data_IF_140926053025
#
_entry.id   IF_140926053025
#
_cell.length_a   1.000
_cell.length_b   1.000
_cell.length_c   1.000
_cell.angle_alpha   90.00
_cell.angle_beta   90.00
_cell.angle_gamma   90.00
#
_symmetry.space_group_name_H-M   'P 1'
#
loop_
_entity.id
_entity.type
_entity.pdbx_description
1 polymer ?
#
# COMPACT_ATOMS: atom_id res chain seq x y z
N UNK A 1 21.66 22.65 36.28
CA UNK A 1 22.12 21.22 36.03
C UNK A 1 21.31 20.38 35.38
N UNK A 2 21.35 20.38 33.70
CA UNK A 2 20.34 19.05 33.61
C UNK A 2 20.08 17.53 33.04
N UNK A 3 19.72 17.22 34.01
CA UNK A 3 19.83 15.65 34.19
C UNK A 3 19.72 15.09 32.77
N UNK A 4 20.54 14.98 32.45
CA UNK A 4 20.51 13.94 30.94
C UNK A 4 19.54 12.87 30.76
N UNK A 5 18.80 12.77 29.46
CA UNK A 5 17.96 12.09 29.58
C UNK A 5 18.38 10.56 29.61
N UNK A 6 17.33 9.65 30.23
CA UNK A 6 17.39 8.51 30.22
C UNK A 6 17.67 7.84 28.87
N UNK A 7 18.32 7.31 28.96
CA UNK A 7 18.50 6.08 27.59
C UNK A 7 17.01 5.53 26.83
N UNK A 8 15.94 5.60 27.81
CA UNK A 8 15.06 5.03 27.55
C UNK A 8 13.85 6.27 27.07
N UNK A 9 14.59 7.05 27.34
CA UNK A 9 13.65 8.64 27.04
C UNK A 9 14.18 8.82 25.60
N UNK A 10 15.36 8.72 25.74
CA UNK A 10 16.63 9.18 23.82
C UNK A 10 15.73 7.51 22.33
N UNK A 11 15.43 6.37 23.15
CA UNK A 11 14.68 5.12 22.60
C UNK A 11 13.33 5.45 22.07
N UNK A 12 12.63 6.06 23.10
CA UNK A 12 11.37 6.02 22.58
C UNK A 12 10.95 7.29 22.19
N UNK A 13 11.85 8.54 22.32
CA UNK A 13 12.03 9.73 21.25
C UNK A 13 12.18 9.19 19.77
N UNK A 14 13.05 8.56 19.79
CA UNK A 14 13.87 8.06 18.18
C UNK A 14 12.39 7.51 17.55
N UNK A 15 11.96 6.33 18.37
CA UNK A 15 10.55 5.54 18.17
C UNK A 15 9.55 6.44 18.00
N UNK A 16 9.37 7.13 18.65
CA UNK A 16 7.75 7.64 18.59
C UNK A 16 8.38 8.80 17.01
N UNK A 17 9.48 9.39 16.95
CA UNK A 17 9.68 10.38 15.63
C UNK A 17 9.70 9.94 14.77
N UNK A 18 9.80 8.46 14.86
CA UNK A 18 10.22 7.74 13.40
C UNK A 18 8.86 6.76 13.30
N UNK A 19 7.83 6.08 13.43
CA UNK A 19 6.39 6.00 13.81
C UNK A 19 5.91 7.30 12.94
N UNK A 20 5.82 8.66 13.76
CA UNK A 20 4.72 9.38 13.45
C UNK A 20 5.25 10.12 12.17
N UNK A 21 6.74 10.23 11.75
CA UNK A 21 7.68 10.42 9.98
C UNK A 21 6.84 9.60 9.36
N UNK A 22 6.66 8.60 9.42
CA UNK A 22 6.35 7.04 8.57
C UNK A 22 5.25 6.63 8.39
N UNK A 23 4.37 7.42 9.34
CA UNK A 23 2.86 7.76 10.02
C UNK A 23 2.51 8.71 8.28
N UNK A 24 3.34 9.47 8.31
CA UNK A 24 3.13 10.70 7.27
C UNK A 24 3.63 10.56 5.62
N UNK A 25 5.02 9.57 5.66
CA UNK A 25 4.88 9.34 4.34
C UNK A 25 4.62 7.98 3.80
N UNK A 26 3.97 7.19 4.19
CA UNK A 26 3.09 6.50 4.13
C UNK A 26 1.82 6.54 3.09
N UNK A 27 0.80 7.51 3.39
CA UNK A 27 -0.21 8.23 2.71
C UNK A 27 0.90 8.78 1.28
N UNK A 28 1.87 9.62 1.78
CA UNK A 28 2.46 9.80 0.43
C UNK A 28 2.61 9.52 -0.66
N UNK A 29 3.36 8.23 -0.14
CA UNK A 29 3.81 7.22 -1.41
C UNK A 29 3.06 6.55 -1.97
N UNK A 30 1.52 5.54 -0.70
CA UNK A 30 -0.01 5.38 -1.86
C UNK A 30 -0.20 5.96 -2.44
N UNK A 31 -0.57 7.41 -2.29
CA UNK A 31 -1.67 8.66 -3.48
C UNK A 31 -0.81 9.62 -3.39
N UNK A 32 0.48 10.01 -4.07
CA UNK A 32 1.08 10.64 -4.84
C UNK A 32 2.14 9.74 -5.69
N UNK A 33 3.28 8.78 -5.28
CA UNK A 33 4.28 8.45 -5.90
C UNK A 33 3.37 7.16 -6.36
N UNK A 34 2.51 6.81 -5.89
CA UNK A 34 1.81 5.33 -6.58
C UNK A 34 1.12 6.01 -7.94
N UNK A 35 1.59 5.43 -9.38
CA UNK A 35 1.13 5.49 -10.40
C UNK A 35 -0.10 4.57 -10.35
N UNK A 36 -1.69 5.38 -11.42
CA UNK A 36 -2.85 5.31 -11.12
C UNK A 36 -3.35 3.78 -11.48
N UNK A 37 -2.78 3.29 -12.41
CA UNK A 37 -2.54 2.27 -13.22
C UNK A 37 -2.23 1.17 -12.00
N UNK A 38 -1.54 1.59 -11.56
CA UNK A 38 -0.70 0.32 -10.33
C UNK A 38 -1.57 0.20 -8.97
N UNK A 39 -2.30 1.41 -8.72
CA UNK A 39 -3.08 1.28 -7.84
C UNK A 39 -4.63 0.61 -8.37
N UNK A 40 -5.13 0.76 -9.01
CA UNK A 40 -6.23 0.12 -10.15
C UNK A 40 -5.91 -1.34 -10.26
N UNK A 41 -4.33 -1.60 -10.76
CA UNK A 41 -4.13 -2.78 -10.79
C UNK A 41 -3.73 -4.00 -9.86
N UNK A 42 -3.26 -3.59 -8.81
CA UNK A 42 -2.69 -4.09 -7.59
C UNK A 42 -3.16 -5.13 -7.10
N UNK A 43 -4.89 -4.93 -7.05
CA UNK A 43 -5.78 -5.85 -6.64
C UNK A 43 -6.66 -6.76 -7.49
N UNK A 44 -5.90 -7.15 -9.13
CA UNK A 44 -6.09 -8.02 -10.00
C UNK A 44 -5.79 -9.46 -9.69
N UNK A 45 -7.16 -10.17 -9.89
CA UNK A 45 -6.60 -11.75 -9.54
C UNK A 45 -7.03 -12.33 -11.06
N UNK A 46 -6.76 -14.15 -11.25
CA UNK A 46 -7.38 -14.57 -12.19
C UNK A 46 -7.17 -14.59 -13.30
N UNK A 47 -7.30 -15.90 -14.29
CA UNK A 47 -6.41 -16.42 -15.47
C UNK A 47 -7.14 -15.81 -16.69
N UNK A 48 -8.69 -14.85 -16.85
CA UNK A 48 -9.30 -13.72 -18.03
C UNK A 48 -8.11 -12.73 -18.06
N UNK A 49 -7.71 -12.21 -19.63
CA UNK A 49 -7.00 -11.75 -20.12
C UNK A 49 -7.22 -10.19 -19.86
N UNK A 50 -6.87 -9.45 -19.34
CA UNK A 50 -6.21 -7.88 -19.48
C UNK A 50 -5.51 -7.13 -20.09
N UNK A 51 -5.81 -6.02 -20.50
CA UNK A 51 -5.07 -4.96 -21.12
C UNK A 51 -3.66 -4.61 -20.12
N UNK A 52 -2.33 -4.71 -20.50
CA UNK A 52 -1.38 -4.40 -20.15
C UNK A 52 -1.73 -3.41 -19.72
N UNK A 53 -2.28 -2.16 -20.77
CA UNK A 53 -1.94 -0.86 -20.27
C UNK A 53 -2.67 -0.17 -18.99
N UNK A 54 -4.08 -0.95 -19.22
CA UNK A 54 -4.65 -0.41 -18.11
C UNK A 54 -5.96 -1.45 -17.37
N UNK A 55 -5.51 -2.54 -17.39
CA UNK A 55 -5.91 -3.82 -16.36
C UNK A 55 -7.57 -4.47 -17.13
N UNK A 56 -8.13 -3.25 -18.13
CA UNK A 56 -9.12 -3.63 -18.37
C UNK A 56 -9.49 -4.90 -18.79
N UNK A 57 -10.32 -5.63 -18.34
CA UNK A 57 -10.91 -7.33 -18.94
C UNK A 57 -10.89 -7.09 -20.44
N UNK A 58 -10.50 -8.15 -20.81
CA UNK A 58 -10.74 -8.57 -22.64
C UNK A 58 -11.18 -10.02 -22.73
N UNK A 59 -11.93 -10.28 -23.67
CA UNK A 59 -12.08 -11.28 -24.23
C UNK A 59 -11.62 -11.71 -25.85
N UNK A 60 -11.31 -10.37 -26.06
CA UNK A 60 -10.73 -10.36 -27.98
C UNK A 60 -9.47 -9.24 -27.80
N UNK A 61 -8.93 -9.23 -28.92
CA UNK A 61 -7.82 -8.34 -28.80
C UNK A 61 -9.25 -7.29 -30.16
N UNK A 62 -9.77 -6.28 -29.08
CA UNK A 62 -10.65 -5.49 -30.12
C UNK A 62 -9.67 -4.13 -29.79
N UNK A 63 -8.24 -3.98 -29.26
CA UNK A 63 -7.21 -2.85 -29.75
C UNK A 63 -5.85 -3.11 -30.55
N UNK A 64 -6.17 -3.10 -31.67
CA UNK A 64 -5.30 -3.88 -32.67
C UNK A 64 -3.70 -3.36 -31.95
N UNK A 65 -3.16 -4.26 -31.42
CA UNK A 65 -1.30 -4.14 -31.44
C UNK A 65 -1.41 -4.02 -29.65
N UNK A 66 -2.41 -3.92 -28.89
CA UNK A 66 -2.36 -3.78 -27.66
C UNK A 66 -2.39 -5.65 -27.03
N UNK A 67 -1.10 -5.20 -26.08
CA UNK A 67 -0.89 -6.54 -25.43
C UNK A 67 -1.69 -6.93 -24.66
N UNK A 68 -1.57 -7.64 -23.93
CA UNK A 68 -2.83 -8.84 -23.04
C UNK A 68 -1.48 -9.30 -21.92
N UNK A 69 -2.11 -9.89 -20.98
CA UNK A 69 -1.64 -10.49 -20.04
C UNK A 69 -3.29 -11.04 -18.81
N UNK A 70 -3.04 -12.23 -18.46
CA UNK A 70 -3.73 -12.60 -17.21
C UNK A 70 -3.95 -11.58 -16.36
N UNK A 71 -5.17 -11.20 -15.39
CA UNK A 71 -5.36 -10.68 -14.09
C UNK A 71 -4.29 -10.65 -13.45
N UNK A 72 -3.84 -11.81 -12.96
CA UNK A 72 -2.69 -12.20 -11.81
C UNK A 72 -1.47 -11.83 -12.37
N UNK A 73 -1.14 -11.84 -13.77
CA UNK A 73 0.42 -11.48 -13.82
C UNK A 73 0.04 -9.88 -14.00
N UNK A 74 -0.84 -9.08 -13.92
CA UNK A 74 -0.83 -7.76 -14.32
C UNK A 74 -0.84 -7.25 -12.82
N UNK A 75 -1.69 -8.19 -11.86
CA UNK A 75 -1.75 -7.51 -10.61
C UNK A 75 -0.44 -7.60 -9.79
N UNK A 76 0.28 -8.73 -9.67
CA UNK A 76 1.56 -8.92 -9.45
C UNK A 76 2.40 -8.30 -9.70
N UNK A 77 2.61 -7.55 -11.11
CA UNK A 77 3.87 -6.60 -11.79
C UNK A 77 3.47 -5.07 -10.71
N UNK A 78 2.03 -4.93 -10.95
CA UNK A 78 1.44 -3.84 -9.88
C UNK A 78 2.10 -3.41 -8.54
N UNK A 79 2.07 -4.26 -8.01
CA UNK A 79 2.25 -4.62 -6.00
C UNK A 79 3.63 -4.22 -6.42
N UNK A 80 4.51 -5.20 -7.57
CA UNK A 80 5.76 -5.26 -7.29
C UNK A 80 6.38 -3.70 -7.72
N UNK A 81 5.92 -3.13 -8.62
CA UNK A 81 6.22 -1.46 -8.78
C UNK A 81 5.64 -0.44 -7.79
N UNK A 82 4.85 -0.63 -7.06
CA UNK A 82 4.39 -0.23 -5.99
C UNK A 82 5.21 -0.33 -5.22
N UNK A 83 5.44 -1.93 -4.67
CA UNK A 83 6.25 -1.85 -3.00
C UNK A 83 7.93 -1.69 -3.31
N UNK A 84 8.58 -1.52 -4.81
CA UNK A 84 9.65 -1.16 -5.57
C UNK A 84 9.89 0.87 -4.87
N UNK A 85 9.01 1.69 -5.49
CA UNK A 85 8.65 2.65 -5.34
C UNK A 85 8.76 3.03 -3.60
N UNK A 86 7.46 2.20 -3.39
CA UNK A 86 7.64 2.72 -1.87
C UNK A 86 8.60 2.56 -1.16
N UNK A 87 9.31 1.20 -1.18
CA UNK A 87 10.68 0.97 -0.20
C UNK A 87 11.88 2.08 -0.56
N UNK A 88 11.69 2.76 -2.02
CA UNK A 88 12.77 3.52 -1.83
C UNK A 88 12.77 4.76 -1.77
N UNK A 89 11.15 4.98 -1.57
CA UNK A 89 11.01 6.83 -0.80
C UNK A 89 11.05 6.04 0.82
N UNK A 90 10.44 5.16 1.40
CA UNK A 90 11.12 4.90 2.65
C UNK A 90 12.08 4.66 3.12
N UNK A 91 13.33 3.65 2.54
CA UNK A 91 14.37 3.64 2.67
C UNK A 91 15.02 5.07 3.03
N UNK A 92 14.99 5.97 2.00
CA UNK A 92 15.47 7.38 1.69
C UNK A 92 15.09 8.05 2.98
N UNK A 93 14.05 8.21 3.29
CA UNK A 93 13.38 8.41 4.30
C UNK A 93 14.32 8.01 5.63
N UNK A 94 13.84 7.07 5.73
CA UNK A 94 14.90 6.82 6.71
C UNK A 94 16.07 6.86 7.47
N UNK A 95 16.92 6.76 6.21
CA UNK A 95 18.10 7.64 5.95
C UNK A 95 18.21 8.72 6.12
N UNK A 96 17.63 9.22 5.89
CA UNK A 96 17.53 11.29 5.57
C UNK A 96 17.02 11.90 7.29
N UNK A 97 16.06 10.72 7.97
CA UNK A 97 15.80 11.44 9.25
C UNK A 97 17.16 10.86 10.44
N UNK A 98 17.26 9.67 10.05
CA UNK A 98 18.12 9.51 11.00
C UNK A 98 19.47 9.78 10.85
N UNK A 99 19.83 10.57 9.79
CA UNK A 99 21.21 11.34 9.90
C UNK A 99 20.84 12.29 10.09
N UNK A 100 19.84 13.39 10.16
CA UNK A 100 19.13 14.35 10.75
C UNK A 100 19.38 14.64 11.91
N UNK A 101 19.34 13.07 13.05
CA UNK A 101 19.11 13.09 14.36
C UNK A 101 20.91 12.74 14.59
N UNK A 102 21.93 12.59 13.88
CA UNK A 102 22.96 12.04 14.05
C UNK A 102 23.15 10.69 14.20
N UNK A 103 22.10 10.09 13.88
CA UNK A 103 22.40 8.11 13.92
C UNK A 103 22.66 7.19 12.62
N UNK A 104 23.21 6.60 12.45
CA UNK A 104 23.91 5.82 11.64
C UNK A 104 23.40 4.63 11.37
N UNK A 105 22.06 4.66 11.33
CA UNK A 105 22.13 3.03 10.89
C UNK A 105 22.56 1.81 9.82
N UNK A 106 23.25 0.55 10.58
CA UNK A 106 23.80 -0.07 9.62
C UNK A 106 23.02 -0.44 8.17
N UNK A 107 23.77 -0.23 6.88
CA UNK A 107 23.16 -0.78 5.95
C UNK A 107 22.47 -2.01 5.66
N UNK A 108 23.17 -3.16 6.60
CA UNK A 108 22.15 -4.43 6.68
C UNK A 108 20.74 -4.57 7.32
N UNK A 109 20.81 -3.58 8.78
CA UNK A 109 19.65 -3.24 9.26
C UNK A 109 18.39 -2.52 8.19
N UNK A 110 18.86 -1.35 7.14
CA UNK A 110 17.85 -0.53 6.47
C UNK A 110 17.74 -2.10 5.46
N UNK A 111 18.09 -2.57 4.78
CA UNK A 111 17.77 -3.57 4.34
C UNK A 111 16.93 -4.75 5.08
N UNK A 112 17.26 -5.28 5.82
CA UNK A 112 15.98 -5.91 6.48
C UNK A 112 15.03 -5.48 6.70
N UNK A 113 15.15 -3.91 6.84
CA UNK A 113 13.92 -3.55 7.43
C UNK A 113 13.21 -3.28 6.01
N UNK A 114 13.91 -2.66 5.17
CA UNK A 114 13.41 -2.47 3.85
C UNK A 114 12.29 -4.07 3.10
N UNK A 115 13.10 -4.97 3.54
CA UNK A 115 12.84 -5.85 2.97
C UNK A 115 11.17 -6.76 3.68
N UNK A 116 11.08 -6.68 5.06
CA UNK A 116 10.26 -7.09 5.98
C UNK A 116 9.03 -6.31 5.26
N UNK A 117 9.45 -4.63 5.51
CA UNK A 117 8.32 -4.12 5.33
C UNK A 117 7.74 -4.07 3.59
N UNK A 118 8.51 -4.18 2.90
CA UNK A 118 8.01 -4.16 1.07
C UNK A 118 7.30 -5.10 1.18
N UNK A 119 7.75 -6.84 1.70
CA UNK A 119 6.89 -7.69 1.53
C UNK A 119 5.83 -8.16 2.32
N UNK A 120 5.69 -7.13 3.86
CA UNK A 120 4.36 -7.42 4.06
C UNK A 120 3.76 -6.45 3.53
N UNK A 121 3.68 -5.29 3.29
CA UNK A 121 3.35 -4.14 2.25
C UNK A 121 2.45 -4.47 1.15
N UNK A 122 3.20 -5.49 0.58
CA UNK A 122 3.14 -6.64 -0.65
C UNK A 122 1.49 -7.47 -0.97
N UNK A 123 1.65 -7.90 0.54
CA UNK A 123 0.95 -9.08 0.58
C UNK A 123 -0.47 -8.36 1.16
N UNK A 124 -0.49 -7.19 1.86
CA UNK A 124 -1.86 -6.16 2.37
C UNK A 124 -1.82 -5.72 1.18
N UNK A 125 -1.08 -5.32 0.13
CA UNK A 125 -1.83 -4.38 -1.05
C UNK A 125 -2.43 -5.60 -2.13
N UNK A 126 -1.83 -6.76 -2.46
CA UNK A 126 -2.54 -7.82 -2.77
C UNK A 126 -4.28 -7.91 -2.62
N UNK A 127 -4.42 -8.02 -1.45
CA UNK A 127 -5.53 -7.53 -0.51
C UNK A 127 -6.13 -8.64 0.12
N UNK A 128 -5.32 -10.05 -0.30
CA UNK A 128 -6.35 -11.91 -0.38
C UNK A 128 -5.89 -11.84 1.53
N UNK A 129 -5.03 -11.33 1.95
CA UNK A 129 -4.43 -11.46 2.96
C UNK A 129 -5.45 -10.47 3.94
N UNK A 130 -5.50 -9.37 3.48
CA UNK A 130 -6.41 -8.36 4.20
C UNK A 130 -7.92 -9.15 4.50
N UNK A 131 -8.45 -9.74 3.26
CA UNK A 131 -9.84 -10.22 3.25
C UNK A 131 -9.25 -11.23 4.14
N UNK A 132 -9.02 -12.17 3.93
CA UNK A 132 -8.32 -13.43 5.08
C UNK A 132 -8.96 -13.02 6.57
N UNK A 133 -7.84 -11.82 6.99
CA UNK A 133 -8.02 -11.28 8.20
C UNK A 133 -9.11 -10.34 8.65
N UNK A 134 -9.77 -9.80 7.31
CA UNK A 134 -11.41 -9.40 7.82
C UNK A 134 -11.86 -10.57 8.15
N UNK A 135 -11.95 -11.60 7.66
CA UNK A 135 -12.97 -12.65 7.55
C UNK A 135 -12.52 -13.35 9.18
N UNK A 136 -11.46 -13.55 9.41
CA UNK A 136 -10.98 -14.00 10.60
C UNK A 136 -11.42 -13.55 12.16
N UNK A 137 -11.66 -11.72 11.95
CA UNK A 137 -12.16 -10.72 12.80
C UNK A 137 -13.34 -10.63 12.69
N UNK A 138 -14.04 -10.74 11.73
CA UNK A 138 -15.90 -11.27 11.72
C UNK A 138 -16.28 -9.82 11.21
N UNK A 139 -14.59 -8.88 10.09
CA UNK A 139 -15.39 -7.51 10.10
C UNK A 139 -16.02 -7.24 8.52
N UNK A 140 -16.24 -8.70 7.91
CA UNK A 140 -16.59 -8.82 6.44
C UNK A 140 -17.64 -8.42 6.30
N UNK A 141 -18.70 -8.43 7.70
CA UNK A 141 -20.04 -7.05 7.01
C UNK A 141 -19.97 -5.89 7.33
N UNK A 142 -19.04 -5.46 7.88
CA UNK A 142 -18.71 -3.79 7.58
C UNK A 142 -18.10 -3.53 6.33
N UNK A 143 -17.16 -4.44 5.66
CA UNK A 143 -16.69 -3.85 4.19
C UNK A 143 -17.88 -4.37 3.07
N UNK A 144 -18.73 -5.59 3.15
CA UNK A 144 -19.64 -5.61 2.57
C UNK A 144 -21.68 -4.68 2.70
N UNK A 145 -21.07 -4.00 4.13
CA UNK A 145 -21.96 -3.16 4.19
C UNK A 145 -21.79 -1.75 3.42
N UNK A 146 -20.52 -1.20 3.90
CA UNK A 146 -20.10 0.01 4.41
C UNK A 146 -19.11 0.83 2.57
N UNK A 147 -20.06 0.77 1.82
CA UNK A 147 -19.67 0.05 0.27
C UNK A 147 -20.48 2.20 -0.20
N UNK A 148 -19.13 2.38 -1.51
CA UNK A 148 -19.17 3.95 -1.83
C UNK A 148 -20.75 3.64 -3.60
N UNK A 149 -21.68 4.82 -3.31
CA UNK A 149 -22.02 4.77 -4.66
C UNK A 149 -21.32 5.88 -5.68
N UNK A 150 -20.81 5.20 -6.76
CA UNK A 150 -19.96 6.46 -7.41
C UNK A 150 -21.40 6.57 -8.58
N UNK A 151 -21.37 8.15 -9.05
CA UNK A 151 -22.08 8.64 -10.03
C UNK A 151 -21.06 8.92 -11.19
N UNK A 152 -21.13 8.46 -12.39
CA UNK A 152 -20.57 8.64 -13.87
C UNK A 152 -20.99 10.06 -14.23
N UNK A 153 -20.31 10.29 -15.29
CA UNK A 153 -20.35 11.86 -16.41
C UNK A 153 -21.88 11.69 -17.03
N UNK A 154 -22.31 10.12 -16.99
CA UNK A 154 -23.76 10.05 -17.57
C UNK A 154 -25.23 10.46 -16.60
N UNK A 155 -24.80 10.24 -15.28
CA UNK A 155 -25.43 10.39 -13.94
C UNK A 155 -25.96 9.08 -14.01
N UNK A 156 -25.17 7.47 -13.64
CA UNK A 156 -25.41 6.41 -13.93
C UNK A 156 -24.71 6.54 -12.61
N UNK A 157 -25.40 5.19 -11.79
CA UNK A 157 -25.49 4.84 -10.33
C UNK A 157 -24.72 3.36 -10.29
N UNK A 158 -23.16 3.33 -9.71
CA UNK A 158 -22.46 1.95 -9.52
C UNK A 158 -22.20 2.50 -8.23
N UNK A 159 -22.14 0.89 -7.49
CA UNK A 159 -21.86 0.30 -6.14
C UNK A 159 -19.97 0.11 -6.27
N UNK A 160 -19.01 0.64 -5.08
CA UNK A 160 -17.99 0.54 -5.37
C UNK A 160 -17.86 -0.53 -4.03
N UNK A 161 -17.06 -0.94 -3.89
CA UNK A 161 -16.80 -1.62 -2.41
C UNK A 161 -15.36 -1.78 -2.29
N UNK A 162 -14.56 -1.27 -2.91
CA UNK A 162 -13.28 -0.97 -2.59
C UNK A 162 -12.33 0.32 -3.37
N UNK A 163 -12.84 1.36 -2.93
CA UNK A 163 -12.51 2.44 -3.36
C UNK A 163 -12.59 3.73 -2.09
N UNK A 164 -11.73 4.84 -2.68
CA UNK A 164 -12.26 5.97 -1.30
C UNK A 164 -13.81 5.93 -0.76
N UNK A 165 -13.47 6.25 0.70
CA UNK A 165 -14.80 6.32 1.51
C UNK A 165 -15.44 5.15 2.18
N UNK A 166 -15.13 3.76 1.44
CA UNK A 166 -15.43 2.76 1.64
C UNK A 166 -14.60 2.06 2.68
N UNK A 167 -15.22 0.82 3.33
CA UNK A 167 -14.57 0.75 4.86
C UNK A 167 -13.52 -0.29 4.52
N UNK A 168 -13.88 -0.57 3.68
CA UNK A 168 -12.30 -1.45 2.74
C UNK A 168 -11.12 -1.00 3.08
N UNK A 169 -11.17 0.46 2.34
CA UNK A 169 -10.19 1.69 2.47
C UNK A 169 -9.85 1.97 3.49
N UNK A 170 -10.18 2.04 4.62
CA UNK A 170 -10.44 2.62 6.22
C UNK A 170 -9.78 1.50 6.68
N UNK A 171 -9.97 0.31 6.46
CA UNK A 171 -9.52 -0.92 7.03
C UNK A 171 -8.26 -1.50 6.54
N UNK A 172 -7.86 -1.02 5.26
CA UNK A 172 -6.49 -1.53 4.74
C UNK A 172 -5.57 -0.33 5.06
N UNK A 173 -6.29 0.85 5.22
CA UNK A 173 -5.46 2.16 5.61
C UNK A 173 -4.69 1.68 7.21
N UNK A 174 -5.71 1.25 7.77
CA UNK A 174 -5.71 0.90 9.11
C UNK A 174 -4.49 0.23 9.21
N UNK A 175 -4.52 -1.29 8.73
CA UNK A 175 -3.80 -1.87 8.74
C UNK A 175 -1.99 -1.63 8.06
N UNK A 176 -1.87 -1.17 6.80
CA UNK A 176 -1.08 -0.82 6.61
C UNK A 176 -0.41 0.32 7.36
N UNK A 177 -0.89 1.12 8.32
CA UNK A 177 -0.31 1.39 9.80
C UNK A 177 0.37 0.68 10.64
N UNK A 178 -0.54 -0.30 10.99
CA UNK A 178 0.22 -1.34 12.01
C UNK A 178 1.30 -2.04 11.79
N UNK A 179 1.84 -2.18 10.05
CA UNK A 179 2.58 -2.51 10.11
C UNK A 179 3.82 -1.71 9.26
N UNK A 180 3.48 -0.14 8.72
CA UNK A 180 4.36 0.46 8.55
C UNK A 180 5.00 1.74 9.18
N UNK A 181 4.79 1.48 10.46
CA UNK A 181 4.90 2.13 11.67
C UNK A 181 6.30 1.19 12.67
#
# INVERSE_FOLDING_TARGET
MTALPTRTTERLALFSTLLAAFGEIHPFCDHWVQGSTTAKCKRLYGDHLVYVSDGTATTQVERPGALTMTASQRGRRAVASHVASYSAVQVGAAVAITRSFGYRVPASALLAGAVINGLTHAAIDRGAAFLWLADKTRKRGCIDHCQAVRVDDEGTLSKEANGPGTAWIELDAALHRVIGV
#
